data_IF_150536212742
#
_entry.id   IF_150536212742
#
_cell.length_a   1.000
_cell.length_b   1.000
_cell.length_c   1.000
_cell.angle_alpha   90.00
_cell.angle_beta   90.00
_cell.angle_gamma   90.00
#
_symmetry.space_group_name_H-M   'P 1'
#
loop_
_entity.id
_entity.type
_entity.pdbx_description
1 polymer ?
#
# COMPACT_ATOMS: atom_id res chain seq x y z
N UNK A 1 -7.89 -6.91 -20.52
CA UNK A 1 -6.59 -6.95 -19.78
C UNK A 1 -6.75 -7.65 -18.68
N UNK A 2 -6.42 -8.11 -17.78
CA UNK A 2 -5.88 -9.36 -16.68
C UNK A 2 -5.66 -7.88 -15.45
N UNK A 3 -6.57 -8.17 -14.23
CA UNK A 3 -6.51 -7.45 -13.09
C UNK A 3 -5.37 -6.71 -12.73
N UNK A 4 -4.49 -7.92 -12.64
CA UNK A 4 -2.90 -7.73 -13.04
C UNK A 4 -2.30 -6.22 -13.52
N UNK A 5 -2.45 -6.81 -14.95
CA UNK A 5 -2.46 -5.48 -16.10
C UNK A 5 -2.58 -4.23 -15.36
N UNK A 6 -3.85 -4.27 -15.34
CA UNK A 6 -4.66 -2.80 -14.92
C UNK A 6 -4.04 -2.60 -13.50
N UNK A 7 -3.52 -3.37 -12.54
CA UNK A 7 -3.46 -2.64 -11.34
C UNK A 7 -1.78 -1.92 -12.27
N UNK A 8 -0.94 -2.47 -12.74
CA UNK A 8 0.70 -1.88 -13.51
C UNK A 8 0.45 -0.99 -14.15
N UNK A 9 -0.59 -0.63 -14.52
CA UNK A 9 -0.67 0.40 -15.39
C UNK A 9 -0.92 1.96 -14.32
N UNK A 10 -2.33 1.54 -13.56
CA UNK A 10 -2.53 2.18 -12.40
C UNK A 10 -1.11 2.84 -11.57
N UNK A 11 -0.42 1.85 -11.26
CA UNK A 11 0.87 1.92 -10.37
C UNK A 11 2.23 3.09 -11.58
N UNK A 12 2.01 2.12 -13.10
CA UNK A 12 2.75 3.71 -13.77
C UNK A 12 2.33 4.95 -13.62
N UNK A 13 0.69 5.26 -14.12
CA UNK A 13 0.57 6.37 -13.79
C UNK A 13 0.74 7.11 -12.40
N UNK A 14 0.87 6.57 -11.18
CA UNK A 14 1.01 7.20 -9.72
C UNK A 14 2.36 7.21 -10.27
N UNK A 15 3.48 6.60 -10.36
CA UNK A 15 4.79 7.02 -10.65
C UNK A 15 4.87 8.34 -11.32
N UNK A 16 4.36 8.01 -12.30
CA UNK A 16 4.88 9.39 -13.26
C UNK A 16 4.12 10.93 -12.73
N UNK A 17 3.11 10.34 -11.95
CA UNK A 17 2.79 11.55 -11.35
C UNK A 17 3.43 12.12 -9.82
N UNK A 18 3.88 11.03 -9.01
CA UNK A 18 5.08 11.38 -7.99
C UNK A 18 6.30 11.96 -8.67
N UNK A 19 6.72 11.26 -9.87
CA UNK A 19 7.73 12.07 -10.61
C UNK A 19 7.48 13.33 -10.96
N UNK A 20 7.00 13.57 -11.82
CA UNK A 20 6.50 15.02 -12.14
C UNK A 20 5.71 15.94 -10.92
N UNK A 21 5.65 15.37 -9.99
CA UNK A 21 5.49 16.47 -8.63
C UNK A 21 6.56 16.80 -8.29
N UNK A 22 7.93 16.23 -8.00
CA UNK A 22 8.90 16.35 -7.59
C UNK A 22 9.91 17.23 -8.17
N UNK A 23 9.60 17.66 -9.86
CA UNK A 23 10.09 18.30 -10.95
C UNK A 23 9.68 19.74 -10.88
N UNK A 24 8.51 19.79 -10.66
CA UNK A 24 7.22 21.13 -10.69
C UNK A 24 6.67 21.71 -9.44
N UNK A 25 6.78 21.11 -8.66
CA UNK A 25 6.07 21.47 -7.25
C UNK A 25 7.31 22.06 -6.34
N UNK A 26 7.75 23.58 -6.16
CA UNK A 26 8.76 24.15 -5.47
C UNK A 26 8.32 24.29 -3.65
N UNK A 27 7.44 23.70 -3.54
CA UNK A 27 6.81 23.29 -2.00
C UNK A 27 7.07 22.13 -1.92
N UNK A 28 7.69 21.08 -2.62
CA UNK A 28 7.70 19.76 -2.19
C UNK A 28 10.01 19.70 -2.09
N UNK A 29 10.08 20.20 -0.67
CA UNK A 29 11.76 20.27 -0.37
C UNK A 29 11.66 18.93 0.10
N UNK A 30 12.94 18.53 0.34
CA UNK A 30 13.13 17.07 1.05
C UNK A 30 12.64 16.83 1.66
N UNK A 31 12.34 17.72 3.20
CA UNK A 31 11.23 17.52 4.24
C UNK A 31 9.92 17.05 3.81
N UNK A 32 9.08 17.53 2.94
CA UNK A 32 7.81 17.56 2.49
C UNK A 32 7.45 16.56 1.82
N UNK A 33 8.93 15.95 0.75
CA UNK A 33 8.76 14.72 -0.08
C UNK A 33 8.93 13.84 1.16
N UNK A 34 9.43 13.24 2.52
CA UNK A 34 8.85 12.46 3.34
C UNK A 34 8.16 12.60 4.11
N UNK A 35 7.28 13.85 4.25
CA UNK A 35 5.95 14.03 4.52
C UNK A 35 5.41 13.30 3.83
N UNK A 36 4.98 13.56 2.67
CA UNK A 36 4.01 13.18 1.26
C UNK A 36 4.15 11.45 1.24
N UNK A 37 5.44 11.14 1.29
CA UNK A 37 5.92 9.87 1.45
C UNK A 37 5.55 8.88 2.56
N UNK A 38 4.88 9.58 3.91
CA UNK A 38 4.68 8.98 4.87
C UNK A 38 2.51 9.72 4.75
N UNK A 39 2.38 9.87 4.11
CA UNK A 39 1.10 10.51 3.37
C UNK A 39 0.72 11.45 4.58
N UNK A 40 1.22 12.10 4.65
CA UNK A 40 0.89 13.51 6.01
C UNK A 40 1.72 14.47 5.04
N UNK A 41 0.34 16.12 5.02
CA UNK A 41 0.95 16.92 4.47
C UNK A 41 0.11 18.11 4.76
N UNK A 42 0.20 19.27 6.00
CA UNK A 42 -0.22 20.60 6.27
C UNK A 42 0.17 21.31 5.36
N UNK A 43 0.66 21.47 4.55
CA UNK A 43 1.18 22.78 3.50
C UNK A 43 0.58 22.69 2.19
N UNK A 44 0.00 23.47 1.94
CA UNK A 44 -0.78 23.72 0.49
C UNK A 44 -1.81 22.87 -0.10
N UNK A 45 -2.48 23.24 -0.40
CA UNK A 45 -3.51 21.88 -1.44
C UNK A 45 -3.31 20.74 -1.79
N UNK A 46 -1.98 21.50 -2.86
CA UNK A 46 -1.57 20.42 -3.80
C UNK A 46 -0.55 19.04 -3.31
N UNK A 47 0.13 19.68 -1.92
CA UNK A 47 0.56 18.77 -1.46
C UNK A 47 -0.25 17.59 -0.60
N UNK A 48 -0.99 18.44 -0.12
CA UNK A 48 -2.43 17.63 0.59
C UNK A 48 -2.76 16.45 -0.26
N UNK A 49 -3.25 16.76 -1.72
CA UNK A 49 -4.00 16.23 -2.64
C UNK A 49 -2.99 14.56 -2.96
N UNK A 50 -1.43 15.27 -3.04
CA UNK A 50 -0.88 14.26 -2.96
C UNK A 50 -0.53 13.19 -2.20
N UNK A 51 -0.38 13.76 -0.81
CA UNK A 51 -0.55 13.08 0.19
C UNK A 51 -1.67 11.87 0.25
N UNK A 52 -2.84 12.42 -0.09
CA UNK A 52 -4.30 12.10 0.20
C UNK A 52 -4.16 10.55 -1.58
N UNK A 53 -3.28 11.14 -2.67
CA UNK A 53 -3.45 10.20 -3.49
C UNK A 53 -2.62 9.09 -3.00
N UNK A 54 -1.51 9.00 -2.42
CA UNK A 54 -0.34 8.27 -1.85
C UNK A 54 -1.21 7.19 -0.76
N UNK A 55 -1.90 8.13 0.26
CA UNK A 55 -2.95 7.33 1.28
C UNK A 55 -4.06 6.23 0.02
N UNK A 56 -4.65 6.89 -0.26
CA UNK A 56 -5.55 5.60 -1.35
C UNK A 56 -4.17 4.87 -1.84
N UNK A 57 -3.22 5.31 -2.83
CA UNK A 57 -2.62 4.28 -3.60
C UNK A 57 -2.27 3.05 -2.84
N UNK A 58 -1.71 3.23 -1.16
CA UNK A 58 -1.45 2.25 -0.54
C UNK A 58 -2.25 1.42 -0.44
N UNK A 59 -3.86 1.87 -0.48
CA UNK A 59 -4.61 0.35 0.14
C UNK A 59 -4.85 -0.50 -0.86
N UNK A 60 -5.00 -0.04 -2.08
CA UNK A 60 -5.21 -0.58 -3.05
C UNK A 60 -4.53 -1.55 -3.41
N UNK A 61 -2.91 -2.03 -3.14
CA UNK A 61 -2.57 -3.29 -3.48
C UNK A 61 -3.01 -4.14 -2.77
N UNK A 62 -3.02 -3.92 -1.49
CA UNK A 62 -3.70 -4.68 -0.73
C UNK A 62 -5.28 -4.86 -1.09
N UNK A 63 -6.01 -4.39 -1.15
CA UNK A 63 -7.66 -4.76 -1.55
C UNK A 63 -7.51 -5.17 -2.98
N UNK A 64 -6.98 -5.67 -3.61
CA UNK A 64 -6.58 -5.89 -5.19
C UNK A 64 -5.81 -7.24 -5.04
N UNK A 65 -5.04 -7.84 -4.15
CA UNK A 65 -4.59 -8.80 -3.57
C UNK A 65 -5.80 -9.49 -2.70
N UNK A 66 -6.50 -9.18 -1.82
CA UNK A 66 -7.46 -9.83 -1.51
C UNK A 66 -8.34 -10.23 -2.33
N UNK A 67 -9.11 -8.79 -2.85
CA UNK A 67 -10.35 -9.31 -4.05
C UNK A 67 -10.13 -10.37 -5.13
N UNK A 68 -8.63 -11.03 -5.75
CA UNK A 68 -8.62 -11.97 -6.02
C UNK A 68 -8.02 -13.32 -5.43
N UNK A 69 -8.30 -13.18 -4.03
CA UNK A 69 -7.63 -14.10 -3.18
C UNK A 69 -9.83 -14.52 -2.50
N UNK A 70 -10.41 -13.70 -2.41
CA UNK A 70 -11.95 -13.98 -2.26
C UNK A 70 -12.73 -14.87 -3.05
N UNK A 71 -12.53 -15.01 -4.56
CA UNK A 71 -12.71 -15.94 -5.53
C UNK A 71 -12.53 -17.23 -5.31
N UNK A 72 -11.60 -17.75 -4.28
CA UNK A 72 -11.20 -19.07 -3.71
C UNK A 72 -11.33 -19.12 -2.32
N UNK A 73 -11.67 -18.33 -2.00
CA UNK A 73 -11.31 -18.24 -0.02
C UNK A 73 -13.01 -19.32 0.51
N UNK A 74 -14.28 -19.21 -0.45
CA UNK A 74 -14.89 -20.41 0.23
C UNK A 74 -14.42 -21.85 -0.41
N UNK A 75 -13.31 -22.10 -1.55
CA UNK A 75 -13.17 -23.46 -1.88
C UNK A 75 -12.41 -23.95 -0.37
N UNK A 76 -11.02 -22.90 -0.11
CA UNK A 76 -10.44 -22.72 0.59
C UNK A 76 -10.95 -23.32 2.06
N UNK A 77 -12.12 -22.57 2.94
CA UNK A 77 -12.80 -23.03 3.72
C UNK A 77 -13.51 -24.28 4.02
N UNK A 78 -14.08 -24.57 2.95
CA UNK A 78 -14.34 -25.85 2.27
C UNK A 78 -13.86 -27.04 3.06
N UNK A 79 -12.88 -26.89 1.97
CA UNK A 79 -11.48 -27.83 2.78
C UNK A 79 -10.82 -27.66 3.99
N UNK A 80 -11.42 -26.84 4.93
CA UNK A 80 -10.53 -26.41 6.14
C UNK A 80 -8.61 -26.27 5.78
N UNK A 81 -8.26 -25.45 4.99
CA UNK A 81 -6.98 -25.17 4.82
C UNK A 81 -6.96 -24.34 5.44
N UNK A 82 -5.22 -24.30 6.62
CA UNK A 82 -5.05 -23.61 7.38
C UNK A 82 -4.74 -22.37 6.83
N UNK A 83 -4.93 -21.29 7.69
CA UNK A 83 -4.57 -19.92 6.67
C UNK A 83 -2.88 -19.72 6.30
N UNK A 84 -2.33 -20.37 7.01
CA UNK A 84 -0.16 -20.15 6.44
C UNK A 84 -0.08 -21.12 5.46
N UNK A 85 -0.87 -22.23 5.04
CA UNK A 85 -0.93 -23.08 3.77
C UNK A 85 -1.76 -22.31 2.45
N UNK A 86 -3.11 -21.16 3.49
CA UNK A 86 -3.72 -20.82 2.28
C UNK A 86 -2.86 -19.46 1.86
N UNK A 87 -1.80 -18.64 2.48
CA UNK A 87 -1.44 -17.93 2.48
C UNK A 87 0.00 -18.43 1.52
N UNK A 88 0.60 -19.26 1.64
CA UNK A 88 1.52 -19.54 0.47
C UNK A 88 1.30 -20.02 -0.92
N UNK A 89 -0.16 -20.32 -0.82
CA UNK A 89 -0.59 -20.80 -2.40
C UNK A 89 -1.29 -19.28 -3.49
N UNK A 90 -1.24 -18.47 -2.20
CA UNK A 90 -1.50 -17.11 -2.80
C UNK A 90 -0.47 -16.10 -2.83
N UNK A 91 0.81 -17.04 -2.09
CA UNK A 91 1.68 -15.66 -2.06
C UNK A 91 2.25 -15.07 -3.42
N UNK A 92 2.96 -15.78 -4.53
CA UNK A 92 2.99 -15.03 -5.38
C UNK A 92 2.30 -14.31 -5.99
N UNK A 93 0.91 -14.51 -6.20
CA UNK A 93 -0.32 -13.70 -6.31
C UNK A 93 0.25 -12.25 -5.62
N UNK A 94 -0.18 -12.20 -4.42
CA UNK A 94 0.11 -11.54 -3.78
C UNK A 94 1.26 -10.31 -3.70
N UNK A 95 2.71 -10.96 -4.11
CA UNK A 95 3.68 -10.21 -4.58
C UNK A 95 3.61 -9.31 -5.60
N UNK A 96 2.91 -9.79 -6.78
CA UNK A 96 2.60 -8.84 -8.26
C UNK A 96 2.07 -7.77 -7.29
N UNK A 97 1.38 -7.84 -6.69
CA UNK A 97 1.02 -6.33 -6.02
C UNK A 97 1.69 -5.37 -5.18
N UNK A 98 2.50 -6.05 -4.51
CA UNK A 98 3.48 -5.65 -3.56
C UNK A 98 5.13 -5.23 -4.35
N UNK A 99 5.25 -5.43 -5.31
CA UNK A 99 6.15 -4.90 -6.05
C UNK A 99 6.13 -3.27 -6.63
N UNK A 100 4.81 -2.66 -7.16
CA UNK A 100 4.71 -1.77 -8.07
C UNK A 100 4.55 -0.62 -6.41
N UNK A 101 3.89 -1.15 -5.21
CA UNK A 101 3.89 -0.57 -3.86
C UNK A 101 5.13 -0.44 -3.65
N UNK A 102 6.15 -1.09 -3.90
CA UNK A 102 7.26 -0.39 -3.11
C UNK A 102 7.80 0.83 -4.27
N UNK A 103 7.78 0.44 -5.39
CA UNK A 103 8.33 1.08 -6.73
C UNK A 103 8.16 2.62 -6.50
N UNK A 104 6.43 3.10 -6.48
CA UNK A 104 6.05 4.19 -5.80
C UNK A 104 6.60 4.93 -4.77
N UNK A 105 6.70 4.07 -3.59
CA UNK A 105 7.29 4.86 -2.58
C UNK A 105 9.09 4.84 -2.59
N UNK A 106 9.55 4.20 -3.53
CA UNK A 106 11.09 4.55 -4.25
C UNK A 106 11.18 6.12 -4.69
N UNK A 107 10.23 6.19 -5.62
CA UNK A 107 10.37 7.77 -6.18
C UNK A 107 10.49 9.13 -5.52
N UNK A 108 9.80 8.80 -4.05
CA UNK A 108 9.85 9.73 -3.01
C UNK A 108 10.94 9.58 -1.98
N UNK A 109 12.01 8.62 -2.26
CA UNK A 109 13.50 8.76 -1.56
C UNK A 109 14.12 10.16 -1.68
N UNK A 110 14.55 10.71 -0.71
CA UNK A 110 15.58 11.64 -0.70
C UNK A 110 16.72 11.44 0.57
N UNK A 111 17.75 11.55 0.34
CA UNK A 111 19.15 11.63 0.75
C UNK A 111 19.08 12.08 1.95
N UNK A 112 18.63 12.52 2.95
CA UNK A 112 18.55 13.72 3.74
C UNK A 112 17.99 12.54 5.10
N UNK A 113 16.70 11.93 4.45
CA UNK A 113 16.09 11.16 5.21
C UNK A 113 15.82 9.36 4.70
N UNK A 114 17.08 9.40 4.22
CA UNK A 114 17.39 7.99 3.57
C UNK A 114 16.77 6.57 4.59
N UNK A 115 17.34 6.75 5.71
CA UNK A 115 17.59 6.16 6.71
C UNK A 115 15.99 5.59 7.69
N UNK A 116 15.64 6.53 7.54
CA UNK A 116 14.08 6.66 8.05
C UNK A 116 13.52 5.96 7.07
N UNK A 117 13.50 6.28 6.00
CA UNK A 117 11.97 5.89 5.27
C UNK A 117 13.19 4.54 4.67
N UNK A 118 13.69 3.98 4.84
CA UNK A 118 14.21 2.33 4.73
C UNK A 118 14.05 1.68 5.96
N UNK A 119 13.49 2.31 7.14
CA UNK A 119 13.44 1.56 8.60
C UNK A 119 11.82 1.16 8.12
N UNK A 120 11.12 2.48 7.83
CA UNK A 120 9.72 2.25 7.39
C UNK A 120 9.01 1.18 6.05
N UNK A 121 10.11 0.93 5.49
CA UNK A 121 9.50 -0.22 4.51
C UNK A 121 9.36 -1.31 5.37
N UNK A 122 9.86 -2.17 5.74
CA UNK A 122 9.77 -3.33 6.51
C UNK A 122 8.05 -3.10 7.73
N UNK A 123 8.21 -2.08 8.23
CA UNK A 123 6.93 -2.04 8.82
C UNK A 123 5.57 -2.24 7.43
N UNK A 124 6.12 -1.52 6.58
CA UNK A 124 4.85 -1.77 5.19
C UNK A 124 4.80 -2.84 4.74
N UNK A 125 5.77 -3.59 4.68
CA UNK A 125 6.23 -5.09 4.38
C UNK A 125 5.38 -6.02 5.28
N UNK A 126 5.32 -5.52 6.30
CA UNK A 126 4.92 -6.68 7.76
C UNK A 126 3.48 -6.58 7.96
N UNK A 127 2.88 -4.88 7.54
CA UNK A 127 1.65 -4.88 7.69
C UNK A 127 0.74 -5.54 6.44
N UNK A 128 1.13 -5.43 5.01
CA UNK A 128 1.03 -5.58 3.85
C UNK A 128 0.83 -7.25 4.16
N UNK A 129 2.11 -8.16 5.11
CA UNK A 129 1.43 -9.88 4.88
C UNK A 129 0.35 -9.75 6.12
N UNK A 130 0.38 -9.13 6.58
CA UNK A 130 -0.64 -9.41 7.95
C UNK A 130 -2.16 -8.94 7.25
N UNK A 131 -2.78 -7.87 6.57
CA UNK A 131 -3.67 -7.30 5.65
C UNK A 131 -4.00 -8.32 4.72
N UNK A 132 -3.46 -8.78 3.73
CA UNK A 132 -3.64 -9.74 2.94
C UNK A 132 -3.85 -11.14 3.62
N UNK A 133 -3.20 -11.47 4.71
CA UNK A 133 -3.76 -12.87 5.36
C UNK A 133 -5.20 -12.99 6.03
N UNK A 134 -5.45 -11.81 6.35
CA UNK A 134 -6.75 -11.22 6.92
C UNK A 134 -7.89 -12.19 5.90
N UNK A 135 -7.71 -12.21 4.93
CA UNK A 135 -8.59 -12.72 3.74
C UNK A 135 -8.63 -14.05 4.08
N UNK A 136 -7.81 -14.78 4.66
CA UNK A 136 -8.46 -16.33 5.55
C UNK A 136 -9.26 -16.59 6.07
N UNK A 137 -9.13 -14.84 7.19
CA UNK A 137 -9.48 -15.68 8.43
C UNK A 137 -11.59 -15.10 8.23
N UNK A 138 -12.30 -15.97 8.46
CA UNK A 138 -13.66 -16.16 8.78
C UNK A 138 -14.37 -14.81 9.23
N UNK A 139 -14.26 -13.51 8.14
CA UNK A 139 -14.96 -12.43 8.59
C UNK A 139 -15.58 -12.20 7.48
N UNK A 140 -16.68 -11.07 7.56
CA UNK A 140 -17.36 -11.00 6.00
C UNK A 140 -17.00 -10.19 5.89
N UNK A 141 -16.45 -9.96 4.43
CA UNK A 141 -15.35 -9.68 2.95
C UNK A 141 -15.87 -7.56 3.33
N UNK A 142 -17.18 -7.52 3.38
CA UNK A 142 -17.33 -5.80 3.56
C UNK A 142 -16.32 -5.35 5.32
N UNK A 143 -16.01 -6.08 6.36
CA UNK A 143 -15.68 -6.09 7.12
C UNK A 143 -13.64 -5.50 6.64
N UNK A 144 -13.46 -6.87 6.54
CA UNK A 144 -12.20 -6.91 6.17
C UNK A 144 -11.28 -5.69 5.32
N UNK A 145 -12.50 -5.57 4.40
CA UNK A 145 -11.81 -4.24 3.27
C UNK A 145 -12.22 -2.76 4.32
N UNK A 146 -13.21 -2.90 5.07
CA UNK A 146 -12.93 -1.30 5.94
C UNK A 146 -11.80 -1.85 6.92
N UNK A 147 -11.83 -2.98 7.46
CA UNK A 147 -10.33 -2.87 7.97
C UNK A 147 -9.03 -2.81 7.56
N UNK A 148 -8.98 -2.73 6.49
CA UNK A 148 -7.44 -2.41 5.88
C UNK A 148 -7.34 -0.74 5.60
N UNK A 149 -8.47 -0.48 5.41
CA UNK A 149 -8.48 0.94 5.34
C UNK A 149 -8.15 1.92 7.01
N UNK A 150 -8.63 1.09 7.80
CA UNK A 150 -8.50 1.76 9.11
C UNK A 150 -7.05 1.63 9.83
N UNK A 151 -6.33 0.23 9.74
CA UNK A 151 -4.98 0.09 9.94
C UNK A 151 -4.37 0.67 9.34
N UNK A 152 -4.44 1.03 7.86
CA UNK A 152 -3.68 2.00 7.17
C UNK A 152 -3.59 3.37 7.76
N UNK A 153 -5.02 3.73 8.13
CA UNK A 153 -4.83 5.31 8.84
C UNK A 153 -3.87 4.84 9.96
N UNK A 154 -4.45 4.39 10.75
CA UNK A 154 -3.77 4.33 12.40
C UNK A 154 -2.42 4.07 12.53
N UNK A 155 -1.85 3.33 11.20
CA UNK A 155 -0.35 2.78 11.15
C UNK A 155 0.52 4.81 10.91
N UNK A 156 -0.47 5.17 9.52
CA UNK A 156 0.11 5.92 9.29
C UNK A 156 0.52 7.48 9.98
N UNK A 157 -0.95 7.41 11.30
CA UNK A 157 -0.70 8.29 12.54
C UNK A 157 0.14 7.93 13.46
N UNK A 158 0.48 6.56 13.83
CA UNK A 158 1.36 5.94 14.50
C UNK A 158 3.27 6.11 14.04
N UNK A 159 3.60 6.06 13.17
CA UNK A 159 4.41 6.82 12.15
C UNK A 159 4.84 7.97 12.84
N UNK A 160 4.01 8.70 12.55
CA UNK A 160 3.64 10.50 13.35
C UNK A 160 4.46 10.64 14.41
N UNK A 161 4.12 9.43 15.29
CA UNK A 161 4.70 9.90 16.95
C UNK A 161 6.07 9.39 16.82
N UNK A 162 7.04 8.83 16.39
CA UNK A 162 8.21 8.20 15.77
C UNK A 162 8.93 9.49 15.60
#
# INVERSE_FOLDING_TARGET
MSRQRKFWLFSLVICLILFWARQVLPELTNSQMTLVNLAFSSRGMRLMLLSCLLFTYDICPVLMATTEADEFNTFLWTRKIGVSKAYMIFAKRFANYFLPFIVAHLMLLNSLQLLLQLLTLPIWLLLWVILTALEFVKIASPIKKASIGLVFLVARMGILLI
#
